data_IF_828273556781
#
_entry.id   IF_828273556781
#
_cell.length_a   1.000
_cell.length_b   1.000
_cell.length_c   1.000
_cell.angle_alpha   90.00
_cell.angle_beta   90.00
_cell.angle_gamma   90.00
#
_symmetry.space_group_name_H-M   'P 1'
#
loop_
_entity.id
_entity.type
_entity.pdbx_description
1 polymer ?
#
# COMPACT_ATOMS: atom_id res chain seq x y z
N UNK A 1 22.43 25.88 -13.58
CA UNK A 1 21.28 25.77 -14.01
C UNK A 1 20.92 24.33 -14.90
N UNK A 2 21.33 24.23 -15.55
CA UNK A 2 21.43 23.03 -16.34
C UNK A 2 20.78 21.95 -15.46
N UNK A 3 21.52 21.34 -14.36
CA UNK A 3 21.67 20.05 -13.15
C UNK A 3 20.59 20.07 -12.66
N UNK A 4 20.03 21.77 -12.11
CA UNK A 4 18.83 22.24 -11.50
C UNK A 4 17.17 21.75 -12.40
N UNK A 5 17.59 22.05 -14.19
CA UNK A 5 16.47 21.55 -14.86
C UNK A 5 16.54 20.38 -14.57
N UNK A 6 17.31 19.73 -15.12
CA UNK A 6 17.01 18.25 -15.15
C UNK A 6 16.69 17.42 -13.83
N UNK A 7 17.35 17.73 -13.17
CA UNK A 7 16.97 17.39 -11.52
C UNK A 7 14.87 17.89 -11.33
N UNK A 8 14.98 18.80 -11.43
CA UNK A 8 13.12 19.14 -11.05
C UNK A 8 12.33 18.11 -12.21
N UNK A 9 12.77 18.13 -13.67
CA UNK A 9 12.08 17.31 -14.72
C UNK A 9 12.35 15.66 -14.47
N UNK A 10 13.54 15.12 -13.86
CA UNK A 10 13.52 13.72 -13.32
C UNK A 10 12.13 13.30 -12.30
N UNK A 11 12.44 14.63 -10.93
CA UNK A 11 11.47 14.79 -9.93
C UNK A 11 9.57 14.43 -10.38
N UNK A 12 9.76 15.58 -11.26
CA UNK A 12 8.42 15.63 -11.95
C UNK A 12 7.96 14.20 -12.71
N UNK A 13 9.09 14.12 -13.27
CA UNK A 13 8.48 12.85 -14.30
C UNK A 13 8.23 11.42 -13.24
N UNK A 14 9.07 11.20 -12.41
CA UNK A 14 8.84 10.57 -11.25
C UNK A 14 7.66 10.63 -10.41
N UNK A 15 7.19 11.85 -10.18
CA UNK A 15 5.92 11.90 -9.48
C UNK A 15 4.85 11.76 -10.37
N UNK A 16 4.78 11.72 -11.64
CA UNK A 16 3.92 11.24 -12.64
C UNK A 16 3.68 10.14 -12.58
N UNK A 17 4.75 9.59 -12.71
CA UNK A 17 5.20 7.79 -13.11
C UNK A 17 4.35 7.04 -11.81
N UNK A 18 4.65 7.79 -10.26
CA UNK A 18 4.14 7.06 -9.55
C UNK A 18 2.78 7.40 -8.94
N UNK A 19 2.47 8.45 -9.50
CA UNK A 19 0.84 8.41 -9.63
C UNK A 19 -0.04 7.61 -10.49
N UNK A 20 0.59 7.25 -11.60
CA UNK A 20 0.12 6.71 -12.24
C UNK A 20 -0.02 5.18 -11.50
N UNK A 21 1.20 4.69 -11.55
CA UNK A 21 1.47 3.29 -10.83
C UNK A 21 0.82 2.92 -9.79
N UNK A 22 0.43 3.87 -8.61
CA UNK A 22 -0.39 4.02 -7.64
C UNK A 22 -1.96 3.35 -8.26
N UNK A 23 -2.43 4.30 -8.78
CA UNK A 23 -3.74 4.57 -9.84
C UNK A 23 -4.05 3.27 -10.27
N UNK A 24 -2.85 2.33 -10.86
CA UNK A 24 -3.25 1.36 -11.84
C UNK A 24 -3.27 0.24 -10.58
N UNK A 25 -2.51 0.09 -9.84
CA UNK A 25 -2.18 -0.65 -8.77
C UNK A 25 -2.70 -0.73 -7.58
N UNK A 26 -4.02 -0.49 -6.96
CA UNK A 26 -4.22 0.09 -5.62
C UNK A 26 -3.55 -1.08 -4.73
N UNK A 27 -2.95 -0.93 -3.69
CA UNK A 27 -2.79 -1.82 -2.64
C UNK A 27 -3.65 -2.71 -2.35
N UNK A 28 -3.73 -4.09 -1.94
CA UNK A 28 -4.74 -4.84 -1.53
C UNK A 28 -5.34 -4.92 -0.21
N UNK A 29 -6.78 -4.84 0.25
CA UNK A 29 -7.23 -4.54 1.61
C UNK A 29 -7.87 -3.69 1.40
N UNK A 30 -8.17 -3.02 3.12
CA UNK A 30 -9.15 -2.33 3.04
C UNK A 30 -8.54 -1.97 4.35
N UNK A 31 -9.21 -0.14 5.12
CA UNK A 31 -8.96 -0.04 6.43
C UNK A 31 -10.39 0.02 6.99
N UNK A 32 -10.52 -0.67 8.36
CA UNK A 32 -11.10 -1.30 8.76
C UNK A 32 -11.28 -0.27 10.43
N UNK A 33 -12.43 0.19 10.45
CA UNK A 33 -12.23 0.46 12.48
C UNK A 33 -12.25 -0.85 13.20
N UNK A 34 -11.46 -1.29 14.21
CA UNK A 34 -11.45 -2.07 15.35
C UNK A 34 -11.55 -1.24 16.50
N UNK A 35 -12.16 -1.88 17.48
CA UNK A 35 -12.41 -0.97 18.34
C UNK A 35 -11.42 0.39 18.53
N UNK A 36 -11.80 0.97 17.83
CA UNK A 36 -11.75 2.50 17.37
C UNK A 36 -10.65 3.23 16.86
N UNK A 37 -9.95 1.86 16.25
CA UNK A 37 -8.52 1.67 15.46
C UNK A 37 -8.25 1.71 13.90
N UNK A 38 -8.00 2.38 13.42
CA UNK A 38 -7.79 1.96 11.95
C UNK A 38 -6.75 1.47 11.41
N UNK A 39 -6.98 -0.06 11.39
CA UNK A 39 -6.46 -1.10 10.89
C UNK A 39 -6.32 -1.83 9.63
N UNK A 40 -5.24 -1.54 8.86
CA UNK A 40 -5.44 -2.26 6.89
C UNK A 40 -5.70 -3.73 7.20
N UNK A 41 -7.13 -4.41 7.05
CA UNK A 41 -7.06 -5.98 6.54
C UNK A 41 -7.54 -6.24 5.39
N UNK A 42 -6.55 -7.04 4.87
CA UNK A 42 -6.81 -7.61 3.65
C UNK A 42 -7.35 -9.31 3.83
N UNK A 43 -8.77 -9.22 3.48
CA UNK A 43 -9.75 -10.23 3.50
C UNK A 43 -10.18 -10.90 2.03
N UNK A 44 -9.90 -12.07 2.46
CA UNK A 44 -9.97 -13.15 1.22
C UNK A 44 -10.94 -14.63 1.26
N UNK A 45 -11.40 -14.95 0.60
CA UNK A 45 -12.26 -16.78 0.75
C UNK A 45 -13.41 -16.12 1.33
N UNK A 46 -14.68 -17.08 1.40
CA UNK A 46 -15.87 -17.08 2.35
C UNK A 46 -16.11 -18.30 2.90
N UNK A 47 -16.70 -18.33 4.53
CA UNK A 47 -17.24 -19.17 4.92
C UNK A 47 -16.70 -19.39 6.30
N UNK A 48 -16.68 -20.88 7.07
CA UNK A 48 -16.00 -20.91 8.15
C UNK A 48 -15.36 -22.09 8.23
N UNK A 49 -14.13 -22.10 8.91
CA UNK A 49 -13.81 -21.45 10.06
C UNK A 49 -12.71 -20.31 9.11
N UNK A 50 -12.51 -18.84 10.34
CA UNK A 50 -12.18 -17.58 9.68
C UNK A 50 -10.72 -18.30 10.14
N UNK A 51 -9.84 -17.74 8.77
CA UNK A 51 -8.05 -17.95 9.83
C UNK A 51 -7.34 -16.84 9.75
N UNK A 52 -7.03 -16.09 10.71
CA UNK A 52 -6.70 -14.65 10.57
C UNK A 52 -5.48 -14.80 11.15
N UNK A 53 -4.34 -14.03 10.06
CA UNK A 53 -2.98 -13.82 9.81
C UNK A 53 -2.60 -13.29 10.60
N UNK A 54 -1.37 -12.63 11.20
CA UNK A 54 -0.74 -11.35 11.71
C UNK A 54 0.90 -11.36 11.52
N UNK A 55 1.12 -10.49 11.16
CA UNK A 55 2.55 -10.36 11.06
C UNK A 55 3.17 -10.14 12.37
N UNK A 56 4.33 -10.93 13.00
CA UNK A 56 4.85 -9.96 14.16
C UNK A 56 5.81 -8.79 14.03
N UNK A 57 6.18 -7.90 14.65
CA UNK A 57 7.29 -7.46 15.03
C UNK A 57 7.13 -6.03 13.96
N UNK A 58 7.33 -5.35 13.22
CA UNK A 58 7.40 -4.33 12.46
C UNK A 58 7.66 -4.58 11.18
N UNK A 59 6.99 -5.87 10.94
CA UNK A 59 6.40 -6.18 9.74
C UNK A 59 5.16 -5.27 9.34
N UNK A 60 4.72 -6.13 7.94
CA UNK A 60 2.92 -5.55 7.54
C UNK A 60 2.64 -7.35 6.37
N UNK A 61 1.53 -6.43 6.45
CA UNK A 61 0.37 -7.84 5.62
C UNK A 61 1.27 -7.92 4.42
N UNK A 62 2.36 -7.70 3.99
CA UNK A 62 3.15 -8.32 2.90
C UNK A 62 4.01 -9.46 3.07
N UNK A 63 4.11 -9.83 4.30
CA UNK A 63 4.39 -10.89 4.51
C UNK A 63 3.86 -12.49 4.07
N UNK A 64 2.22 -12.21 3.84
CA UNK A 64 1.71 -13.47 3.91
C UNK A 64 1.01 -12.96 2.36
N UNK A 65 1.12 -11.93 1.59
CA UNK A 65 0.39 -11.29 0.80
C UNK A 65 0.93 -11.95 -0.89
#
# INVERSE_FOLDING_TARGET
MLALMLAAAGALYNALALRRLRQAHPPPGRIHAVDGHAMHLYCTGAGAPTVVLESGGAESFLVWG
#
